data_IF_310588713549
#
_entry.id   IF_310588713549
#
_cell.length_a   1.000
_cell.length_b   1.000
_cell.length_c   1.000
_cell.angle_alpha   90.00
_cell.angle_beta   90.00
_cell.angle_gamma   90.00
#
_symmetry.space_group_name_H-M   'P 1'
#
loop_
_entity.id
_entity.type
_entity.pdbx_description
1 polymer ?
#
# COMPACT_ATOMS: atom_id res chain seq x y z
N UNK A 1 -19.47 -13.44 19.80
CA UNK A 1 -18.14 -13.72 20.55
C UNK A 1 -17.59 -14.17 20.32
N UNK A 2 -15.62 -13.31 19.65
CA UNK A 2 -14.95 -13.92 18.45
C UNK A 2 -13.71 -13.28 19.62
N UNK A 3 -13.65 -13.65 20.91
CA UNK A 3 -12.35 -13.73 21.90
C UNK A 3 -12.67 -14.11 23.33
N UNK A 4 -12.70 -15.62 23.19
CA UNK A 4 -12.80 -16.47 24.30
C UNK A 4 -11.76 -17.93 24.25
N UNK A 5 -10.87 -17.53 23.62
CA UNK A 5 -9.56 -18.78 23.43
C UNK A 5 -8.30 -17.99 23.35
N UNK A 6 -7.99 -17.90 25.08
CA UNK A 6 -6.57 -17.78 25.63
C UNK A 6 -5.26 -17.09 24.70
N UNK A 7 -5.38 -16.42 23.50
CA UNK A 7 -4.75 -15.36 23.18
C UNK A 7 -5.68 -13.85 23.15
N UNK A 8 -5.00 -13.42 23.91
CA UNK A 8 -4.72 -11.82 24.07
C UNK A 8 -3.71 -11.41 22.99
N UNK A 9 -3.87 -10.05 23.28
CA UNK A 9 -2.61 -9.43 22.26
C UNK A 9 -1.47 -9.12 23.16
N UNK A 10 -1.58 -9.14 24.60
CA UNK A 10 -0.08 -9.49 25.72
C UNK A 10 0.35 -10.58 25.34
N UNK A 11 -0.23 -12.03 25.18
CA UNK A 11 0.04 -13.50 25.42
C UNK A 11 0.77 -13.73 23.85
N UNK A 12 0.29 -13.53 22.57
CA UNK A 12 0.12 -13.72 21.79
C UNK A 12 1.90 -14.13 20.99
N UNK A 13 2.77 -13.07 21.44
CA UNK A 13 4.32 -13.70 21.12
C UNK A 13 4.28 -15.22 21.87
N UNK A 14 4.02 -15.37 22.82
CA UNK A 14 4.55 -16.59 23.74
C UNK A 14 3.44 -17.79 22.88
N UNK A 15 2.79 -17.99 22.50
CA UNK A 15 1.75 -18.88 21.68
C UNK A 15 2.14 -19.27 20.32
N UNK A 16 3.17 -18.72 20.10
CA UNK A 16 3.66 -19.18 18.69
C UNK A 16 4.42 -20.21 18.46
N UNK A 17 4.43 -21.46 18.07
CA UNK A 17 5.12 -22.50 17.99
C UNK A 17 6.83 -21.79 17.75
N UNK A 18 8.17 -22.22 18.32
CA UNK A 18 9.23 -21.85 17.93
C UNK A 18 9.31 -21.86 16.13
N UNK A 19 9.70 -21.11 15.66
CA UNK A 19 9.53 -20.64 14.04
C UNK A 19 11.01 -21.78 13.92
N UNK A 20 10.33 -22.80 12.85
CA UNK A 20 11.19 -23.43 11.79
C UNK A 20 13.06 -22.08 11.39
N UNK A 21 13.75 -23.07 11.14
CA UNK A 21 14.78 -22.03 11.03
C UNK A 21 15.03 -20.98 9.31
N UNK A 22 13.90 -20.99 8.66
CA UNK A 22 13.59 -20.10 7.60
C UNK A 22 13.04 -19.11 8.09
N UNK A 23 13.15 -18.44 9.63
CA UNK A 23 12.59 -17.22 9.93
C UNK A 23 14.21 -16.77 10.36
N UNK A 24 15.00 -17.55 10.86
CA UNK A 24 16.49 -17.12 11.52
C UNK A 24 17.41 -16.48 10.44
N UNK A 25 17.21 -16.71 8.95
CA UNK A 25 18.14 -16.14 7.85
C UNK A 25 17.18 -15.27 7.05
N UNK A 26 17.16 -14.44 7.78
CA UNK A 26 16.21 -13.56 6.59
C UNK A 26 16.07 -13.77 5.57
N UNK A 27 14.83 -13.28 5.07
CA UNK A 27 14.13 -13.72 3.41
C UNK A 27 15.64 -13.12 2.51
N UNK A 28 15.77 -14.06 1.58
CA UNK A 28 17.30 -13.89 0.48
C UNK A 28 17.20 -12.29 0.03
N UNK A 29 15.98 -11.75 0.00
CA UNK A 29 15.97 -11.00 -0.47
C UNK A 29 16.15 -9.89 0.78
N UNK A 30 16.06 -9.43 1.62
CA UNK A 30 16.14 -8.91 2.54
C UNK A 30 17.72 -8.66 3.29
N UNK A 31 18.02 -9.75 2.98
CA UNK A 31 19.56 -9.88 3.59
C UNK A 31 20.57 -8.91 3.38
N UNK A 32 20.90 -8.52 2.05
CA UNK A 32 20.96 -7.62 1.23
C UNK A 32 20.49 -5.88 1.83
N UNK A 33 19.91 -5.29 2.37
CA UNK A 33 19.60 -4.58 2.60
C UNK A 33 19.74 -3.77 3.96
N UNK A 34 20.24 -4.23 4.98
CA UNK A 34 20.91 -3.83 5.92
C UNK A 34 22.11 -3.13 5.51
N UNK A 35 23.31 -3.90 4.78
CA UNK A 35 23.81 -3.54 3.68
C UNK A 35 23.99 -2.08 2.79
N UNK A 36 22.88 -2.49 2.34
CA UNK A 36 22.44 -1.54 1.04
C UNK A 36 22.05 -0.19 1.83
N UNK A 37 21.13 -0.40 3.14
CA UNK A 37 20.19 0.98 3.86
C UNK A 37 22.24 1.70 4.50
N UNK A 38 23.00 0.50 4.70
CA UNK A 38 23.90 1.31 5.90
C UNK A 38 24.82 1.81 5.09
N UNK A 39 24.73 1.99 3.22
CA UNK A 39 25.40 2.46 2.27
C UNK A 39 25.06 4.03 1.94
N UNK A 40 23.38 3.81 2.48
CA UNK A 40 22.52 5.16 2.44
C UNK A 40 22.14 6.30 3.11
N UNK A 41 22.77 5.91 4.49
CA UNK A 41 22.82 6.72 5.89
C UNK A 41 24.20 7.44 6.08
N UNK A 42 24.31 8.60 6.09
CA UNK A 42 25.53 9.00 7.09
C UNK A 42 25.40 8.86 8.42
N UNK A 43 24.33 8.58 8.78
CA UNK A 43 23.57 8.70 10.04
C UNK A 43 22.76 7.61 10.39
N UNK A 44 22.83 6.90 11.50
CA UNK A 44 21.84 5.90 11.31
C UNK A 44 20.62 6.04 12.35
N UNK A 45 21.04 7.06 13.28
CA UNK A 45 20.43 7.79 14.17
C UNK A 45 19.22 8.52 13.60
N UNK A 46 19.27 9.06 13.19
CA UNK A 46 18.09 9.73 12.20
C UNK A 46 17.04 8.55 11.51
N UNK A 47 17.58 7.81 11.33
CA UNK A 47 16.26 7.03 10.66
C UNK A 47 15.03 6.25 11.72
N UNK A 48 15.89 6.61 13.21
CA UNK A 48 14.70 6.64 14.23
C UNK A 48 13.77 7.71 14.40
N UNK A 49 14.50 8.84 14.16
CA UNK A 49 13.95 10.04 14.13
C UNK A 49 12.36 10.26 13.39
N UNK A 50 10.91 10.57 14.16
CA UNK A 50 9.85 11.01 13.16
C UNK A 50 10.07 12.09 12.36
N UNK A 51 10.67 13.10 13.00
CA UNK A 51 10.77 14.58 12.22
C UNK A 51 11.86 14.14 10.78
N UNK A 52 12.48 13.38 11.06
CA UNK A 52 13.54 13.13 9.81
C UNK A 52 12.61 12.77 8.74
N UNK A 53 11.80 11.74 8.92
CA UNK A 53 10.50 11.24 7.88
C UNK A 53 9.77 12.60 7.52
N UNK A 54 9.10 12.82 8.45
CA UNK A 54 8.08 14.16 7.87
C UNK A 54 8.77 15.23 6.98
N UNK A 55 9.51 15.39 6.99
CA UNK A 55 10.34 16.25 5.59
C UNK A 55 10.30 15.64 4.26
N UNK A 56 10.18 14.27 4.13
CA UNK A 56 10.80 13.56 3.21
C UNK A 56 9.28 12.93 2.39
N UNK A 57 8.39 12.63 2.86
CA UNK A 57 6.81 12.22 2.22
C UNK A 57 6.79 13.34 1.78
N UNK A 58 5.57 13.09 0.21
CA UNK A 58 4.77 14.13 -0.37
C UNK A 58 3.80 14.43 1.09
N UNK A 59 3.31 15.50 1.84
CA UNK A 59 2.33 16.14 2.20
C UNK A 59 1.12 15.45 1.56
N UNK A 60 0.36 14.75 2.72
CA UNK A 60 -1.00 14.37 2.61
C UNK A 60 -1.95 14.93 1.69
N UNK A 61 -2.18 14.57 0.49
CA UNK A 61 -3.26 14.85 -0.13
C UNK A 61 -4.60 15.80 0.88
N UNK A 62 -4.77 16.82 0.06
CA UNK A 62 -6.02 17.52 1.15
C UNK A 62 -7.04 16.65 1.04
N UNK A 63 -7.72 16.21 2.28
CA UNK A 63 -9.29 15.61 1.85
C UNK A 63 -9.98 16.10 1.43
N UNK A 64 -11.00 15.96 0.05
CA UNK A 64 -11.78 16.58 -0.43
C UNK A 64 -13.35 16.15 -0.24
N UNK A 65 -14.17 17.01 1.01
CA UNK A 65 -15.20 16.59 1.03
C UNK A 65 -15.73 16.90 -0.33
N UNK A 66 -16.56 16.02 -0.66
CA UNK A 66 -17.33 15.75 -1.87
C UNK A 66 -18.42 14.92 -2.13
N UNK A 67 -19.35 15.05 -2.98
CA UNK A 67 -20.24 14.53 -3.54
C UNK A 67 -19.99 13.68 -5.04
N UNK A 68 -19.19 12.58 -5.14
CA UNK A 68 -19.37 12.56 -6.82
C UNK A 68 -20.59 11.80 -7.29
N UNK A 69 -20.98 12.20 -8.27
CA UNK A 69 -21.92 11.36 -9.46
C UNK A 69 -21.20 10.87 -10.50
N UNK A 70 -22.41 10.40 -11.69
CA UNK A 70 -22.05 9.84 -12.91
C UNK A 70 -20.93 8.71 -12.77
N UNK A 71 -20.62 8.27 -11.51
CA UNK A 71 -19.61 7.07 -11.37
C UNK A 71 -20.54 5.57 -11.83
N UNK A 72 -19.51 4.46 -11.58
CA UNK A 72 -19.81 3.00 -11.51
C UNK A 72 -19.32 2.73 -10.10
N UNK A 73 -19.62 3.11 -9.16
CA UNK A 73 -19.41 2.53 -8.07
C UNK A 73 -19.32 1.03 -6.90
N UNK A 74 -18.76 0.27 -7.14
CA UNK A 74 -18.55 -1.25 -6.61
C UNK A 74 -18.51 -0.91 -4.80
N UNK A 75 -19.16 -1.10 -4.02
CA UNK A 75 -19.79 -1.19 -2.52
C UNK A 75 -18.44 -2.30 -1.87
N UNK A 76 -18.64 -3.31 -2.86
CA UNK A 76 -17.61 -4.09 -2.31
C UNK A 76 -18.80 -5.23 -0.58
N UNK A 77 -20.23 -4.41 -0.65
CA UNK A 77 -20.79 -4.99 0.72
C UNK A 77 -21.71 -6.18 0.39
N UNK A 78 -22.12 -6.59 1.28
CA UNK A 78 -22.66 -8.04 1.11
C UNK A 78 -23.66 -8.47 -0.31
N UNK A 79 -24.37 -7.42 -0.46
CA UNK A 79 -25.43 -7.64 -1.08
C UNK A 79 -24.32 -6.92 -2.78
N UNK A 80 -23.16 -6.92 -2.71
CA UNK A 80 -22.75 -6.81 -3.94
C UNK A 80 -23.10 -5.30 -4.75
N UNK A 81 -23.16 -4.37 -4.35
CA UNK A 81 -24.22 -3.33 -4.74
C UNK A 81 -23.26 -2.64 -5.91
N UNK A 82 -23.95 -1.91 -7.00
CA UNK A 82 -23.21 -0.96 -7.62
C UNK A 82 -24.45 0.06 -7.89
N UNK A 83 -23.48 1.41 -7.52
CA UNK A 83 -24.44 2.39 -7.17
C UNK A 83 -23.81 3.68 -8.24
N UNK A 84 -24.35 4.69 -8.54
CA UNK A 84 -23.78 5.50 -9.14
C UNK A 84 -23.26 7.40 -8.74
N UNK A 85 -23.24 7.15 -7.11
CA UNK A 85 -22.85 8.38 -6.33
C UNK A 85 -22.54 7.76 -4.97
N UNK A 86 -21.66 8.59 -4.62
CA UNK A 86 -20.65 8.75 -2.95
C UNK A 86 -20.66 10.27 -2.70
N UNK A 87 -21.13 10.35 -1.28
CA UNK A 87 -20.64 11.34 -0.72
C UNK A 87 -19.47 11.08 0.59
N UNK A 88 -18.93 11.97 0.25
CA UNK A 88 -17.51 11.93 1.13
C UNK A 88 -17.84 13.10 2.11
N UNK A 89 -16.93 13.10 3.55
CA UNK A 89 -16.68 14.00 4.54
C UNK A 89 -15.81 13.63 5.58
N UNK A 90 -14.98 14.28 5.66
CA UNK A 90 -13.47 14.64 6.95
C UNK A 90 -12.72 12.53 6.58
N UNK A 91 -13.25 12.19 5.19
CA UNK A 91 -12.19 11.38 4.75
C UNK A 91 -13.04 9.56 5.34
N UNK A 92 -14.35 9.85 5.28
CA UNK A 92 -15.45 9.22 5.80
C UNK A 92 -16.81 9.32 4.64
N UNK A 93 -17.12 7.48 4.46
CA UNK A 93 -17.77 7.86 3.26
C UNK A 93 -19.42 7.97 3.97
N UNK A 94 -19.90 9.15 4.18
CA UNK A 94 -21.30 9.62 4.77
C UNK A 94 -22.71 8.56 4.02
N UNK A 95 -22.98 8.61 2.72
CA UNK A 95 -23.76 7.83 2.46
C UNK A 95 -23.20 7.66 0.83
N UNK A 96 -23.66 6.28 0.03
CA UNK A 96 -23.93 6.11 -1.15
C UNK A 96 -24.82 5.22 -1.59
N UNK A 97 -25.76 5.78 -3.42
CA UNK A 97 -26.61 5.41 -3.32
C UNK A 97 -26.90 5.72 -5.08
N UNK A 98 -27.96 6.64 -5.48
CA UNK A 98 -28.61 6.88 -6.35
C UNK A 98 -28.49 8.50 -6.09
N UNK A 99 -27.63 8.89 -7.64
CA UNK A 99 -27.36 10.11 -7.25
C UNK A 99 -28.39 11.21 -7.07
N UNK A 100 -29.86 11.17 -7.71
CA UNK A 100 -30.49 12.14 -7.29
C UNK A 100 -31.17 11.99 -5.89
N UNK A 101 -30.97 11.24 -5.13
CA UNK A 101 -31.25 11.22 -3.63
C UNK A 101 -29.76 11.85 -3.05
N UNK A 102 -28.91 11.68 -3.26
CA UNK A 102 -27.38 12.00 -2.79
C UNK A 102 -27.53 13.22 -3.17
N UNK A 103 -27.87 13.83 -4.24
CA UNK A 103 -28.18 15.20 -4.52
C UNK A 103 -28.68 16.11 -3.66
N UNK A 104 -30.15 15.54 -3.45
CA UNK A 104 -31.20 16.12 -2.80
C UNK A 104 -30.48 16.21 -1.34
N UNK A 105 -30.09 15.25 -0.85
CA UNK A 105 -29.56 15.23 0.37
C UNK A 105 -27.99 16.29 0.91
N UNK A 106 -27.47 15.89 -0.39
CA UNK A 106 -25.86 16.53 0.16
C UNK A 106 -25.44 17.61 -0.88
N UNK A 107 -25.86 17.62 -1.94
CA UNK A 107 -25.38 18.86 -2.80
C UNK A 107 -25.40 20.61 -2.54
N UNK A 108 -26.10 20.62 -1.64
CA UNK A 108 -26.00 22.36 -1.42
C UNK A 108 -24.51 22.22 -0.03
N UNK A 109 -24.07 20.82 0.67
CA UNK A 109 -23.21 20.98 1.30
C UNK A 109 -21.81 20.45 1.39
N UNK A 110 -22.32 20.33 -0.12
CA UNK A 110 -20.73 19.07 -0.48
C UNK A 110 -20.31 20.36 -1.95
N UNK A 111 -18.82 19.71 -2.43
CA UNK A 111 -18.91 20.32 -3.82
C UNK A 111 -19.28 18.78 -4.54
N UNK A 112 -19.84 18.82 -5.90
CA UNK A 112 -20.76 18.12 -6.82
C UNK A 112 -19.64 17.96 -7.58
N UNK A 113 -19.07 16.66 -7.45
CA UNK A 113 -18.08 16.16 -8.99
C UNK A 113 -18.56 15.18 -9.79
N UNK A 114 -18.40 15.48 -11.10
CA UNK A 114 -18.80 14.61 -12.32
C UNK A 114 -17.71 13.34 -12.23
N UNK A 115 -18.25 11.93 -12.22
CA UNK A 115 -16.74 10.95 -12.03
C UNK A 115 -16.70 10.76 -13.82
N UNK A 116 -17.97 11.31 -14.61
CA UNK A 116 -17.89 10.96 -16.27
C UNK A 116 -17.58 9.78 -16.44
N UNK A 117 -18.78 8.55 -15.72
CA UNK A 117 -19.33 7.38 -16.04
C UNK A 117 -17.94 6.78 -15.39
N UNK A 118 -16.75 6.67 -14.91
CA UNK A 118 -15.40 6.27 -14.43
C UNK A 118 -15.95 5.86 -13.24
N UNK A 119 -15.30 4.35 -13.11
CA UNK A 119 -15.83 3.67 -12.12
C UNK A 119 -14.91 3.96 -10.77
N UNK A 120 -15.66 3.69 -9.42
CA UNK A 120 -15.04 3.80 -8.00
C UNK A 120 -14.74 2.59 -7.57
N UNK A 121 -13.86 1.70 -6.69
CA UNK A 121 -13.54 1.04 -5.99
C UNK A 121 -13.09 1.53 -4.47
N UNK A 122 -13.32 0.60 -3.82
CA UNK A 122 -12.39 0.77 -2.46
C UNK A 122 -10.56 0.81 -2.52
N UNK A 123 -10.32 1.38 -1.98
CA UNK A 123 -9.04 0.83 -1.79
C UNK A 123 -8.15 -0.08 -1.73
N UNK A 124 -7.37 -1.10 -2.18
CA UNK A 124 -6.22 -2.29 -1.93
C UNK A 124 -6.14 -2.02 -1.25
N UNK A 125 -6.13 -3.05 -0.11
CA UNK A 125 -5.52 -3.43 1.16
C UNK A 125 -4.58 -4.65 0.89
N UNK A 126 -3.18 -4.39 1.13
CA UNK A 126 -2.39 -5.09 0.83
C UNK A 126 -1.87 -5.60 2.12
N UNK A 127 -2.11 -6.71 2.58
CA UNK A 127 -2.10 -7.69 4.14
C UNK A 127 -0.80 -7.92 4.13
N UNK A 128 0.03 -8.31 3.10
CA UNK A 128 1.70 -8.44 3.48
C UNK A 128 2.98 -8.45 2.48
N UNK A 129 3.41 -7.14 2.94
CA UNK A 129 4.02 -6.31 1.33
C UNK A 129 6.07 -6.43 2.28
N UNK A 130 6.55 -6.64 1.52
CA UNK A 130 8.16 -6.35 1.99
C UNK A 130 8.90 -5.20 1.80
N UNK A 131 8.22 -3.82 2.13
CA UNK A 131 8.22 -3.05 1.70
C UNK A 131 9.72 -2.36 1.68
N UNK A 132 10.94 -2.89 1.77
CA UNK A 132 12.19 -2.29 1.74
C UNK A 132 12.83 -2.67 0.79
N UNK A 133 12.38 -4.65 0.41
CA UNK A 133 13.35 -4.50 -0.76
C UNK A 133 12.30 -4.39 -2.21
N UNK A 134 10.90 -4.42 -2.06
CA UNK A 134 9.93 -3.29 -3.26
C UNK A 134 10.23 -1.63 -3.35
N UNK A 135 10.66 -1.02 -2.07
CA UNK A 135 11.30 0.35 -2.37
C UNK A 135 12.60 0.38 -3.45
N UNK A 136 13.57 -1.28 -3.17
CA UNK A 136 14.93 -0.71 -3.51
C UNK A 136 14.99 -1.60 -4.58
N UNK A 137 13.82 -2.55 -5.10
CA UNK A 137 14.06 -3.41 -6.28
C UNK A 137 14.64 -2.64 -8.01
N UNK A 138 13.79 -2.16 -7.90
CA UNK A 138 14.21 -0.60 -8.88
C UNK A 138 15.48 -0.24 -9.46
N UNK A 139 16.54 -0.37 -8.37
CA UNK A 139 17.99 0.01 -8.25
C UNK A 139 18.64 -1.47 -8.42
N UNK A 140 18.27 -2.36 -8.50
CA UNK A 140 18.68 -3.91 -8.81
C UNK A 140 18.60 -3.56 -10.23
N UNK A 141 20.04 -4.47 -10.58
CA UNK A 141 20.13 -4.88 -12.30
C UNK A 141 19.29 -5.63 -12.80
N UNK A 142 18.35 -5.63 -13.34
CA UNK A 142 17.51 -6.48 -13.84
C UNK A 142 18.45 -7.61 -14.88
N UNK A 143 19.08 -8.47 -14.58
CA UNK A 143 19.61 -10.15 -14.80
C UNK A 143 18.32 -11.26 -15.24
N UNK A 144 16.94 -10.80 -15.11
CA UNK A 144 16.39 -12.00 -15.06
C UNK A 144 15.98 -12.52 -16.56
N UNK A 145 15.41 -13.49 -16.42
CA UNK A 145 15.25 -14.35 -17.70
C UNK A 145 13.92 -13.47 -18.68
N UNK A 146 13.59 -12.63 -18.34
CA UNK A 146 12.39 -11.91 -19.48
C UNK A 146 13.77 -10.74 -20.04
N UNK A 147 14.62 -10.52 -19.97
CA UNK A 147 15.92 -9.35 -20.53
C UNK A 147 16.63 -10.07 -21.04
N UNK A 148 17.08 -11.09 -20.27
CA UNK A 148 18.38 -11.82 -20.82
C UNK A 148 18.01 -13.38 -21.46
N UNK A 149 17.35 -14.34 -21.85
CA UNK A 149 17.25 -15.42 -22.87
C UNK A 149 18.43 -16.45 -22.69
N UNK A 150 20.06 -16.15 -22.16
CA UNK A 150 21.04 -16.97 -21.79
C UNK A 150 21.70 -16.23 -20.73
N UNK A 151 22.05 -17.38 -20.08
CA UNK A 151 22.90 -17.06 -18.29
C UNK A 151 23.88 -16.40 -18.98
N UNK A 152 24.90 -16.62 -20.60
CA UNK A 152 25.97 -15.87 -21.04
C UNK A 152 25.87 -14.56 -21.09
N UNK A 153 24.77 -14.03 -21.33
CA UNK A 153 24.22 -12.64 -22.34
C UNK A 153 23.90 -11.80 -20.74
N UNK A 154 23.56 -12.50 -19.69
CA UNK A 154 23.73 -11.64 -18.71
C UNK A 154 24.84 -11.65 -17.93
N UNK A 155 25.69 -12.32 -18.14
CA UNK A 155 26.92 -12.25 -17.43
C UNK A 155 27.56 -11.14 -17.84
N UNK A 156 27.84 -11.39 -19.35
CA UNK A 156 28.70 -9.93 -19.91
C UNK A 156 28.15 -9.07 -20.17
N UNK A 157 26.50 -8.48 -20.05
CA UNK A 157 26.02 -7.49 -19.20
C UNK A 157 26.94 -7.21 -17.79
N UNK A 158 26.44 -7.79 -16.75
CA UNK A 158 27.24 -7.48 -15.39
C UNK A 158 28.57 -6.94 -15.37
N UNK A 159 29.21 -7.53 -16.30
CA UNK A 159 30.85 -7.14 -17.02
C UNK A 159 30.99 -6.09 -17.38
N UNK A 160 29.91 -5.47 -18.43
CA UNK A 160 29.93 -4.47 -18.79
C UNK A 160 29.70 -3.14 -17.80
N UNK A 161 29.09 -3.20 -16.55
CA UNK A 161 28.59 -2.50 -15.65
C UNK A 161 29.56 -2.10 -14.50
N UNK A 162 30.66 -3.26 -14.30
CA UNK A 162 32.00 -3.30 -13.53
C UNK A 162 33.22 -2.39 -14.02
N UNK A 163 32.86 -2.52 -14.98
CA UNK A 163 34.40 -2.27 -15.87
C UNK A 163 34.14 -0.39 -15.62
#
# INVERSE_FOLDING_TARGET
MLFDDGNSFENWAETLPRQDSHERHGCACCSALPSLLADQVDDVEQLTQSEHWAARGPAPSEVVDGLWINAKIYTMDQSQRVVDALAIRNGKVLACGHAADLIKAHGDTLQVIDAKGRTILPGFIEPHMHFLPIATIGRLEDVGPYRFSKTADALAHLKSLAA
#
